data_IF_031551019450
#
_entry.id   IF_031551019450
#
_cell.length_a   1.000
_cell.length_b   1.000
_cell.length_c   1.000
_cell.angle_alpha   90.00
_cell.angle_beta   90.00
_cell.angle_gamma   90.00
#
_symmetry.space_group_name_H-M   'P 1'
#
loop_
_entity.id
_entity.type
_entity.pdbx_description
1 polymer ?
#
# COMPACT_ATOMS: atom_id res chain seq x y z
N UNK A 1 -20.89 -7.65 -22.78
CA UNK A 1 -20.29 -6.44 -23.05
C UNK A 1 -20.33 -5.61 -22.19
N UNK A 2 -21.11 -5.48 -21.19
CA UNK A 2 -21.43 -4.29 -20.20
C UNK A 2 -20.74 -5.22 -18.83
N UNK A 3 -20.83 -6.35 -19.01
CA UNK A 3 -20.08 -7.11 -17.51
C UNK A 3 -18.30 -6.95 -18.16
N UNK A 4 -17.80 -7.10 -19.49
CA UNK A 4 -16.40 -7.34 -19.55
C UNK A 4 -16.17 -5.84 -19.42
N UNK A 5 -16.59 -4.87 -19.37
CA UNK A 5 -16.59 -2.82 -19.48
C UNK A 5 -16.28 -3.19 -18.13
N UNK A 6 -17.18 -3.54 -16.78
CA UNK A 6 -16.96 -3.41 -15.95
C UNK A 6 -15.59 -4.28 -15.00
N UNK A 7 -15.41 -5.21 -15.39
CA UNK A 7 -14.34 -6.08 -15.28
C UNK A 7 -13.06 -5.10 -15.71
N UNK A 8 -13.02 -4.70 -16.73
CA UNK A 8 -11.91 -3.96 -17.38
C UNK A 8 -11.74 -2.58 -16.54
N UNK A 9 -13.07 -2.22 -16.31
CA UNK A 9 -12.92 -0.90 -15.07
C UNK A 9 -12.51 -1.27 -13.74
N UNK A 10 -12.98 -2.46 -13.36
CA UNK A 10 -12.13 -2.94 -12.21
C UNK A 10 -10.94 -3.06 -11.48
N UNK A 11 -10.24 -3.72 -13.05
CA UNK A 11 -8.83 -4.12 -12.88
C UNK A 11 -7.81 -2.75 -13.30
N UNK A 12 -8.34 -2.00 -14.32
CA UNK A 12 -7.66 -1.05 -14.50
C UNK A 12 -7.35 0.03 -13.05
N UNK A 13 -8.86 0.44 -12.44
CA UNK A 13 -8.72 1.23 -11.25
C UNK A 13 -8.25 0.44 -10.14
N UNK A 14 -8.20 -0.92 -9.66
CA UNK A 14 -7.10 -1.76 -8.97
C UNK A 14 -5.57 -1.67 -9.19
N UNK A 15 -5.44 -1.83 -10.59
CA UNK A 15 -3.94 -1.63 -10.71
C UNK A 15 -3.50 -0.72 -10.61
N UNK A 16 -4.26 0.86 -10.65
CA UNK A 16 -4.24 2.05 -10.02
C UNK A 16 -3.68 2.20 -8.50
N UNK A 17 -3.78 1.49 -7.65
CA UNK A 17 -4.05 1.64 -6.25
C UNK A 17 -2.42 1.25 -6.02
N UNK A 18 -1.50 0.52 -6.88
CA UNK A 18 -0.35 -0.18 -6.82
C UNK A 18 0.88 0.85 -7.95
N UNK A 19 0.24 0.91 -9.11
CA UNK A 19 1.26 2.19 -9.61
C UNK A 19 1.07 3.02 -9.27
N UNK A 20 0.33 3.87 -9.33
CA UNK A 20 0.05 5.32 -8.21
C UNK A 20 1.48 5.50 -7.12
N UNK A 21 1.49 4.39 -6.15
CA UNK A 21 2.55 5.13 -5.35
C UNK A 21 4.09 4.93 -5.65
N UNK A 22 3.58 4.50 -6.78
CA UNK A 22 5.35 4.05 -7.45
C UNK A 22 6.34 5.68 -7.93
N UNK A 23 5.21 6.06 -8.35
CA UNK A 23 5.88 7.32 -8.36
C UNK A 23 6.25 8.05 -7.45
N UNK A 24 5.70 8.27 -6.14
CA UNK A 24 5.73 8.59 -4.48
C UNK A 24 7.34 7.96 -4.05
N UNK A 25 7.31 6.53 -4.44
CA UNK A 25 8.45 6.04 -3.44
C UNK A 25 9.83 6.43 -4.69
N UNK A 26 9.52 6.26 -5.71
CA UNK A 26 10.83 6.90 -6.90
C UNK A 26 11.33 8.36 -6.20
N UNK A 27 10.40 9.18 -5.85
CA UNK A 27 10.89 10.38 -5.70
C UNK A 27 11.51 10.61 -4.32
N UNK A 28 10.80 9.68 -3.42
CA UNK A 28 11.71 9.88 -2.18
C UNK A 28 12.15 8.61 -1.56
N UNK A 29 13.10 7.96 -2.20
CA UNK A 29 13.97 6.72 -1.82
C UNK A 29 14.42 6.65 -0.48
N UNK A 30 14.72 7.51 0.01
CA UNK A 30 14.98 7.40 1.92
C UNK A 30 13.68 7.26 2.46
N UNK A 31 12.37 7.64 2.26
CA UNK A 31 11.35 7.12 2.92
C UNK A 31 10.56 5.78 2.44
N UNK A 32 11.26 5.69 1.33
CA UNK A 32 10.66 4.00 0.77
C UNK A 32 11.53 2.94 1.43
N UNK A 33 12.77 3.52 1.67
CA UNK A 33 13.46 2.57 3.08
C UNK A 33 13.06 2.42 4.01
N UNK A 34 12.94 3.34 4.39
CA UNK A 34 12.20 3.68 6.31
C UNK A 34 10.92 3.06 6.13
N UNK A 35 9.96 3.31 5.11
CA UNK A 35 8.85 2.67 5.40
C UNK A 35 9.07 0.86 5.47
N UNK A 36 10.05 0.17 4.44
CA UNK A 36 9.96 -0.74 4.28
C UNK A 36 10.91 -1.21 5.87
N UNK A 37 11.38 -0.73 6.37
CA UNK A 37 12.00 -1.19 7.74
C UNK A 37 10.31 -1.59 8.55
N UNK A 38 9.69 -1.29 8.39
CA UNK A 38 8.50 -1.76 9.53
C UNK A 38 8.44 -2.46 9.36
N UNK A 39 8.59 -3.51 8.48
CA UNK A 39 8.04 -4.50 8.12
C UNK A 39 8.71 -5.95 8.40
N UNK A 40 9.71 -5.68 8.02
CA UNK A 40 11.42 -6.16 8.28
C UNK A 40 12.34 -5.30 7.86
N UNK A 41 13.33 -5.44 9.68
CA UNK A 41 14.00 -4.48 9.39
C UNK A 41 15.75 -4.62 9.02
N UNK A 42 15.94 -5.82 8.51
CA UNK A 42 17.20 -5.74 7.95
C UNK A 42 17.10 -5.85 6.09
N UNK A 43 18.58 -5.23 5.42
CA UNK A 43 18.33 -5.13 4.16
C UNK A 43 17.28 -3.95 3.45
N UNK A 44 16.84 -2.48 4.25
CA UNK A 44 15.89 -1.93 3.55
C UNK A 44 16.35 -1.53 2.01
N UNK A 45 16.98 -1.60 1.49
CA UNK A 45 17.60 -1.17 0.18
C UNK A 45 16.54 -2.25 -0.83
N UNK A 46 17.07 -3.84 -0.07
CA UNK A 46 16.28 -4.71 -1.17
C UNK A 46 15.31 -4.87 -1.34
N UNK A 47 14.40 -4.57 0.05
CA UNK A 47 12.95 -4.64 0.71
C UNK A 47 12.25 -3.57 -0.70
N UNK A 48 12.51 -2.34 -0.29
CA UNK A 48 12.16 -1.06 -1.07
C UNK A 48 12.17 -1.76 -2.68
N UNK A 49 13.09 -2.37 -3.12
CA UNK A 49 13.01 -2.57 -4.37
C UNK A 49 12.22 -4.17 -4.73
N UNK A 50 12.56 -5.16 -3.74
CA UNK A 50 11.13 -5.65 -3.98
C UNK A 50 9.65 -5.35 -3.59
N UNK A 51 9.19 -4.37 -2.92
CA UNK A 51 8.38 -3.61 -2.61
C UNK A 51 7.44 -3.23 -4.02
N UNK A 52 8.36 -2.39 -4.70
CA UNK A 52 8.14 -1.59 -6.08
C UNK A 52 7.87 -3.00 -7.21
N UNK A 53 9.06 -4.35 -7.23
CA UNK A 53 8.57 -4.96 -8.08
C UNK A 53 7.39 -6.17 -7.81
N UNK A 54 7.08 -6.07 -6.64
CA UNK A 54 5.21 -6.64 -6.34
C UNK A 54 4.63 -5.93 -6.73
N UNK A 55 4.94 -4.54 -6.60
CA UNK A 55 3.90 -3.51 -6.82
C UNK A 55 3.40 -3.58 -8.57
N UNK A 56 4.51 -4.05 -9.15
CA UNK A 56 4.63 -3.87 -11.13
C UNK A 56 3.71 -4.93 -11.42
N UNK A 57 4.26 -6.17 -10.39
CA UNK A 57 3.86 -7.63 -10.82
C UNK A 57 2.33 -7.77 -10.86
N UNK A 58 1.90 -7.15 -9.24
CA UNK A 58 0.25 -7.02 -9.02
C UNK A 58 -0.51 -6.20 -10.23
N UNK A 59 0.37 -5.37 -10.67
CA UNK A 59 -0.20 -4.55 -11.35
C UNK A 59 -0.34 -4.91 -12.82
N UNK A 60 0.30 -5.55 -13.50
CA UNK A 60 0.21 -6.45 -14.76
C UNK A 60 -0.13 -6.96 -14.51
N UNK A 61 -0.51 -8.24 -13.47
CA UNK A 61 -1.18 -9.45 -13.10
C UNK A 61 -2.67 -9.00 -13.00
N UNK A 62 -3.04 -8.19 -12.88
CA UNK A 62 -4.30 -7.86 -12.45
C UNK A 62 -4.87 -7.31 -13.71
N UNK A 63 -4.23 -6.04 -14.16
CA UNK A 63 -4.26 -5.18 -15.20
C UNK A 63 -5.10 -5.83 -16.38
N UNK A 64 -3.84 -6.99 -16.88
CA UNK A 64 -3.91 -7.76 -18.35
C UNK A 64 -4.78 -9.27 -18.07
N UNK A 65 -5.01 -9.64 -16.61
CA UNK A 65 -5.64 -10.80 -15.88
C UNK A 65 -4.71 -12.16 -16.39
N UNK A 66 -3.39 -11.71 -16.01
CA UNK A 66 -2.24 -12.89 -16.53
C UNK A 66 -1.88 -13.15 -14.89
N UNK A 67 -2.23 -14.90 -14.42
CA UNK A 67 -2.20 -15.30 -13.33
C UNK A 67 -2.82 -14.30 -12.43
N UNK A 68 -4.35 -13.90 -12.89
CA UNK A 68 -4.96 -13.16 -11.89
C UNK A 68 -5.69 -13.66 -10.01
N UNK A 69 -5.58 -15.08 -10.25
CA UNK A 69 -5.66 -15.30 -9.01
C UNK A 69 -4.35 -15.54 -7.95
N UNK A 70 -2.90 -15.31 -8.67
CA UNK A 70 -1.82 -15.41 -8.10
C UNK A 70 -1.53 -14.14 -7.95
N UNK A 71 -1.78 -13.01 -8.79
CA UNK A 71 -1.71 -11.65 -8.31
C UNK A 71 -2.50 -11.42 -7.12
N UNK A 72 -3.89 -11.83 -7.35
CA UNK A 72 -4.93 -11.86 -6.14
C UNK A 72 -4.54 -12.22 -5.14
N UNK A 73 -3.68 -12.96 -4.79
CA UNK A 73 -2.88 -13.83 -3.63
C UNK A 73 -1.53 -12.86 -3.01
N UNK A 74 -0.66 -12.51 -4.08
CA UNK A 74 0.31 -11.80 -3.73
C UNK A 74 0.31 -9.96 -3.37
N UNK A 75 -1.37 -9.78 -3.98
CA UNK A 75 -1.82 -8.28 -3.79
C UNK A 75 -2.44 -8.21 -2.37
N UNK A 76 -3.42 -9.35 -1.72
CA UNK A 76 -4.12 -10.27 -0.78
C UNK A 76 -2.71 -9.51 0.73
N UNK A 77 -1.44 -10.60 0.49
CA UNK A 77 -0.59 -10.20 1.49
C UNK A 77 0.41 -9.20 1.44
N UNK A 78 0.71 -8.34 0.24
CA UNK A 78 1.12 -7.38 -0.04
C UNK A 78 0.10 -5.85 0.91
N UNK A 79 -1.34 -6.08 0.41
CA UNK A 79 -1.95 -5.12 1.53
C UNK A 79 -1.99 -5.19 2.67
N UNK A 80 -2.58 -6.72 3.10
CA UNK A 80 -2.08 -6.91 4.86
C UNK A 80 -0.72 -6.29 5.44
N UNK A 81 0.31 -6.61 4.75
CA UNK A 81 1.77 -5.78 5.03
C UNK A 81 1.41 -4.34 5.39
N UNK A 82 0.69 -3.81 4.39
CA UNK A 82 0.80 -2.41 3.88
C UNK A 82 0.02 -1.77 5.73
N UNK A 83 -0.93 -2.86 5.68
CA UNK A 83 -1.99 -2.63 7.15
C UNK A 83 -0.96 -2.77 8.26
N UNK A 84 0.30 -3.61 8.35
CA UNK A 84 0.81 -3.84 9.77
C UNK A 84 1.70 -2.52 10.19
N UNK A 85 2.44 -2.41 8.11
CA UNK A 85 2.93 -0.81 8.07
C UNK A 85 2.29 0.64 8.77
N UNK A 86 1.32 0.50 8.20
CA UNK A 86 0.48 1.87 8.43
C UNK A 86 0.07 2.34 10.12
N UNK A 87 0.18 1.20 10.97
CA UNK A 87 -0.49 0.70 12.12
C UNK A 87 1.07 1.14 12.36
N UNK A 88 1.89 0.69 12.00
CA UNK A 88 3.44 0.70 13.09
C UNK A 88 4.08 2.24 12.84
N UNK A 89 3.15 2.90 11.90
CA UNK A 89 3.52 4.41 11.69
C UNK A 89 2.74 5.26 12.59
N UNK A 90 1.60 4.69 12.42
CA UNK A 90 0.39 5.44 13.72
C UNK A 90 1.20 5.07 14.87
N UNK A 91 1.48 3.79 15.55
CA UNK A 91 2.19 3.84 16.90
C UNK A 91 3.47 4.49 17.53
N UNK A 92 4.32 4.77 16.32
CA UNK A 92 5.62 5.22 16.25
C UNK A 92 5.26 7.10 16.24
N UNK A 93 4.23 7.35 15.63
CA UNK A 93 4.02 8.83 15.77
C UNK A 93 3.11 9.58 17.01
N UNK A 94 2.57 8.14 17.78
CA UNK A 94 1.44 8.03 18.77
C UNK A 94 2.39 8.44 19.62
N UNK A 95 3.56 8.14 19.97
CA UNK A 95 5.25 7.75 21.14
C UNK A 95 5.78 8.64 20.21
N UNK A 96 5.83 9.82 19.73
CA UNK A 96 7.05 10.41 19.27
C UNK A 96 6.77 11.90 20.12
N UNK A 97 7.56 12.57 20.63
CA UNK A 97 7.77 13.59 21.39
C UNK A 97 8.83 14.36 21.00
N UNK A 98 8.52 15.93 20.94
CA UNK A 98 9.44 16.98 20.88
C UNK A 98 10.18 17.25 22.47
N UNK A 99 11.45 18.46 22.07
CA UNK A 99 12.10 18.48 23.22
C UNK A 99 11.19 19.53 24.28
N UNK A 100 11.05 19.37 25.39
CA UNK A 100 10.53 20.29 26.43
C UNK A 100 10.66 21.66 26.43
N UNK A 101 11.45 22.08 25.97
CA UNK A 101 12.54 23.45 25.75
C UNK A 101 12.27 24.01 24.46
N UNK A 102 11.51 23.48 23.49
CA UNK A 102 10.55 23.63 22.07
C UNK A 102 9.94 24.89 22.32
N UNK A 103 10.06 25.93 21.60
CA UNK A 103 9.03 26.87 21.82
C UNK A 103 7.31 26.80 22.08
N UNK A 104 5.91 27.17 22.62
CA UNK A 104 4.73 26.94 22.22
C UNK A 104 4.19 26.90 21.45
N UNK A 105 5.10 27.49 20.03
CA UNK A 105 4.86 27.55 18.36
C UNK A 105 4.62 26.19 18.50
N UNK A 106 6.09 25.25 18.68
CA UNK A 106 6.37 24.25 17.79
C UNK A 106 5.91 23.10 18.79
N UNK A 107 5.84 23.22 19.81
CA UNK A 107 5.05 22.12 20.35
C UNK A 107 3.20 22.29 19.85
N UNK A 108 2.57 23.23 19.38
CA UNK A 108 1.34 23.20 18.92
C UNK A 108 1.62 22.71 17.55
N UNK A 109 2.49 23.03 16.65
CA UNK A 109 2.44 22.46 14.90
C UNK A 109 2.72 21.16 15.29
N UNK A 110 3.95 20.52 16.78
CA UNK A 110 4.13 19.20 16.46
C UNK A 110 2.60 18.65 16.66
N UNK A 111 2.33 18.89 17.64
CA UNK A 111 0.96 18.42 18.30
C UNK A 111 -0.10 18.34 16.66
N UNK A 112 -0.36 19.17 16.21
CA UNK A 112 -1.19 19.41 15.15
C UNK A 112 -0.48 18.26 13.98
N UNK A 113 0.75 18.19 13.46
CA UNK A 113 1.40 17.45 12.47
C UNK A 113 1.34 15.58 13.19
N UNK A 114 1.82 15.77 14.14
CA UNK A 114 0.96 14.43 14.76
C UNK A 114 -0.01 14.08 14.89
N UNK A 115 -1.23 14.73 14.76
CA UNK A 115 -2.28 14.32 14.75
C UNK A 115 -2.66 14.16 13.15
N UNK A 116 -2.56 14.58 12.19
CA UNK A 116 -2.66 14.81 10.75
C UNK A 116 -1.76 13.41 10.50
N UNK A 117 -0.50 12.92 10.82
CA UNK A 117 0.07 12.03 10.20
C UNK A 117 -0.52 10.47 11.14
N UNK A 118 -1.31 10.71 12.03
CA UNK A 118 -1.95 9.80 12.81
C UNK A 118 -3.12 9.36 11.80
N UNK A 119 -3.99 10.39 11.70
CA UNK A 119 -5.16 9.99 10.54
C UNK A 119 -5.07 9.61 9.64
N UNK A 120 -3.84 10.32 8.78
CA UNK A 120 -3.44 9.79 7.18
C UNK A 120 -2.98 8.61 7.43
N UNK A 121 -2.30 8.00 8.30
CA UNK A 121 -1.81 6.37 8.51
C UNK A 121 -2.81 5.37 8.45
N UNK A 122 -4.03 5.77 9.53
CA UNK A 122 -4.91 4.85 10.24
C UNK A 122 -6.03 5.12 8.74
N UNK A 123 -6.54 6.07 8.15
CA UNK A 123 -7.19 6.11 6.67
C UNK A 123 -6.39 4.84 5.56
N UNK A 124 -5.03 5.09 5.70
CA UNK A 124 -4.01 4.51 4.74
C UNK A 124 -4.66 2.87 5.00
N UNK A 125 -4.30 2.71 6.22
CA UNK A 125 -4.42 1.40 6.92
C UNK A 125 -5.95 0.43 6.77
N UNK A 126 -6.75 1.35 6.81
CA UNK A 126 -8.47 1.10 6.42
C UNK A 126 -8.76 0.94 4.96
N UNK A 127 -7.76 1.80 4.35
CA UNK A 127 -7.91 1.25 2.67
C UNK A 127 -7.54 0.35 2.52
N UNK A 128 -6.07 0.04 2.58
CA UNK A 128 -5.28 -0.94 2.48
C UNK A 128 -6.36 -2.64 2.92
N UNK A 129 -7.45 -2.52 4.11
CA UNK A 129 -8.27 -3.53 4.19
C UNK A 129 -9.11 -4.34 3.53
N UNK A 130 -9.70 -2.73 2.75
CA UNK A 130 -10.37 -2.58 1.20
C UNK A 130 -9.99 -3.47 0.31
N UNK A 131 -8.59 -2.96 -0.13
CA UNK A 131 -7.75 -3.48 -1.65
C UNK A 131 -8.10 -4.57 -1.03
N UNK A 132 -7.41 -5.45 0.49
CA UNK A 132 -7.43 -6.56 0.92
C UNK A 132 -8.62 -7.30 0.23
N UNK A 133 -9.54 -7.33 0.59
CA UNK A 133 -10.86 -7.63 0.33
C UNK A 133 -11.45 -7.97 -0.97
N UNK A 134 -10.58 -7.15 -1.77
CA UNK A 134 -10.79 -7.16 -3.25
C UNK A 134 -10.02 -8.12 -3.76
N UNK A 135 -8.81 -8.10 -3.33
CA UNK A 135 -7.74 -8.99 -3.80
C UNK A 135 -8.06 -10.42 -3.20
N UNK A 136 -8.83 -10.60 -2.29
CA UNK A 136 -8.79 -12.03 -2.03
C UNK A 136 -10.20 -12.16 -2.78
N UNK A 137 -11.39 -11.65 -3.59
CA UNK A 137 -12.11 -11.71 -4.33
C UNK A 137 -11.47 -11.99 -5.53
N UNK A 138 -9.89 -11.18 -5.93
CA UNK A 138 -9.18 -12.12 -7.13
C UNK A 138 -8.44 -13.73 -7.33
N UNK A 139 -8.15 -13.27 -5.88
CA UNK A 139 -7.56 -15.04 -5.68
C UNK A 139 -8.52 -15.49 -5.96
N UNK A 140 -10.13 -15.94 -5.50
CA UNK A 140 -10.91 -16.97 -5.81
C UNK A 140 -11.44 -16.74 -7.22
N UNK A 141 -12.02 -15.66 -7.38
CA UNK A 141 -12.53 -15.65 -8.88
C UNK A 141 -11.60 -15.39 -10.05
N UNK A 142 -10.45 -15.05 -9.82
CA UNK A 142 -9.97 -14.47 -11.04
C UNK A 142 -9.98 -13.06 -11.44
N UNK A 143 -9.45 -12.56 -12.34
CA UNK A 143 -10.04 -11.17 -12.66
C UNK A 143 -10.96 -10.85 -13.92
N UNK A 144 -11.77 -11.67 -14.01
CA UNK A 144 -13.23 -11.89 -15.00
C UNK A 144 -12.97 -12.23 -16.43
N UNK A 145 -13.28 -12.20 -17.30
CA UNK A 145 -13.21 -12.24 -18.60
C UNK A 145 -11.92 -12.25 -19.53
N UNK A 146 -11.51 -12.69 -20.33
CA UNK A 146 -9.92 -12.87 -20.85
C UNK A 146 -8.99 -12.79 -19.52
N UNK A 147 -8.81 -13.62 -18.09
CA UNK A 147 -8.11 -13.79 -17.95
C UNK A 147 -7.11 -15.25 -18.30
N UNK A 148 -5.83 -15.21 -18.83
CA UNK A 148 -4.92 -16.31 -19.39
C UNK A 148 -5.07 -17.65 -18.50
N UNK A 149 -5.14 -17.51 -16.93
CA UNK A 149 -5.21 -18.49 -15.90
C UNK A 149 -5.92 -18.01 -14.72
N UNK A 150 -7.18 -18.10 -14.56
CA UNK A 150 -8.21 -18.05 -13.80
C UNK A 150 -7.91 -19.16 -12.90
#
# INVERSE_FOLDING_TARGET
MTEIIAWLVLRVVFAGFFLYPIYGFLQDWPSAKQTATLIYPAYPAIQAVLMIVAMVVISISILFGIYGHIGGLIALFYSLLGVAAHYACVHNLAALKISDEASSKDQALFSEAKVLGVVGHSTSAQKNYVIAAVSFFFMLLGTGPFSITS
#
